data_IF_112242768033
#
_entry.id   IF_112242768033
#
_cell.length_a   1.000
_cell.length_b   1.000
_cell.length_c   1.000
_cell.angle_alpha   90.00
_cell.angle_beta   90.00
_cell.angle_gamma   90.00
#
_symmetry.space_group_name_H-M   'P 1'
#
loop_
_entity.id
_entity.type
_entity.pdbx_description
1 polymer ?
#
# COMPACT_ATOMS: atom_id res chain seq x y z
N UNK A 1 -60.54 -51.02 22.04
CA UNK A 1 -60.40 -50.43 20.35
C UNK A 1 -59.61 -51.52 19.61
N UNK A 2 -60.02 -51.75 18.74
CA UNK A 2 -59.23 -52.77 18.13
C UNK A 2 -58.21 -51.96 17.37
N UNK A 3 -57.11 -52.74 16.92
CA UNK A 3 -55.76 -52.33 16.24
C UNK A 3 -56.05 -52.20 14.69
N UNK A 4 -57.11 -52.79 14.55
CA UNK A 4 -57.39 -52.94 13.37
C UNK A 4 -58.46 -51.53 12.31
N UNK A 5 -59.11 -50.52 13.48
CA UNK A 5 -59.67 -49.53 12.91
C UNK A 5 -58.82 -48.21 12.73
N UNK A 6 -57.39 -48.30 13.59
CA UNK A 6 -56.20 -47.51 13.22
C UNK A 6 -55.64 -47.68 12.14
N UNK A 7 -55.59 -49.01 11.10
CA UNK A 7 -55.01 -49.32 9.69
C UNK A 7 -55.55 -48.63 8.72
N UNK A 8 -56.90 -48.40 8.74
CA UNK A 8 -57.93 -48.02 8.08
C UNK A 8 -58.25 -46.54 7.31
N UNK A 9 -57.40 -45.95 8.12
CA UNK A 9 -57.08 -44.37 8.16
C UNK A 9 -55.82 -44.46 7.46
N UNK A 10 -55.38 -45.31 7.31
CA UNK A 10 -53.76 -44.90 6.61
C UNK A 10 -53.80 -45.38 5.40
N UNK A 11 -54.99 -45.45 4.03
CA UNK A 11 -54.86 -45.81 2.85
C UNK A 11 -53.53 -45.29 2.27
N UNK A 12 -53.22 -45.52 1.40
CA UNK A 12 -52.37 -44.89 0.63
C UNK A 12 -52.49 -43.86 -0.22
N UNK A 13 -54.03 -44.32 -0.97
CA UNK A 13 -54.16 -43.74 -1.87
C UNK A 13 -55.02 -42.28 -1.58
N UNK A 14 -55.36 -42.50 0.22
CA UNK A 14 -56.21 -41.26 0.31
C UNK A 14 -54.60 -40.65 1.17
N UNK A 15 -53.65 -41.08 1.17
CA UNK A 15 -52.86 -39.65 2.21
C UNK A 15 -52.47 -38.97 0.79
N UNK A 16 -51.90 -39.43 -0.06
CA UNK A 16 -51.79 -38.69 -1.69
C UNK A 16 -52.35 -37.62 -1.65
N UNK A 17 -53.75 -37.84 -2.25
CA UNK A 17 -55.16 -36.89 -2.27
C UNK A 17 -54.99 -35.98 -0.98
N UNK A 18 -54.65 -36.12 0.42
CA UNK A 18 -54.72 -35.08 1.29
C UNK A 18 -53.49 -34.18 1.74
N UNK A 19 -52.32 -34.99 1.39
CA UNK A 19 -51.06 -34.22 0.73
C UNK A 19 -51.04 -33.32 0.24
N UNK A 20 -51.77 -33.93 -1.03
CA UNK A 20 -52.09 -32.77 -2.44
C UNK A 20 -53.01 -31.63 -2.12
N UNK A 21 -53.95 -32.09 -1.17
CA UNK A 21 -54.92 -30.88 -1.32
C UNK A 21 -54.13 -29.97 0.09
N UNK A 22 -53.26 -30.36 1.35
CA UNK A 22 -52.71 -29.66 1.95
C UNK A 22 -51.66 -28.65 1.28
N UNK A 23 -51.10 -29.29 0.76
CA UNK A 23 -49.86 -28.69 -0.84
C UNK A 23 -50.42 -27.74 -1.38
N UNK A 24 -51.72 -27.95 -2.12
CA UNK A 24 -52.53 -26.55 -2.62
C UNK A 24 -53.15 -25.26 -1.67
N UNK A 25 -53.61 -25.88 -0.63
CA UNK A 25 -53.61 -25.05 0.03
C UNK A 25 -52.72 -24.25 0.71
N UNK A 26 -51.64 -24.77 1.16
CA UNK A 26 -50.23 -23.67 1.24
C UNK A 26 -49.29 -22.93 0.21
N UNK A 27 -50.10 -23.70 -0.85
CA UNK A 27 -49.22 -22.46 -2.53
C UNK A 27 -50.29 -21.70 -2.34
N UNK A 28 -51.74 -21.74 -2.41
CA UNK A 28 -52.94 -20.78 -2.22
C UNK A 28 -52.56 -20.09 -0.69
N UNK A 29 -52.52 -20.16 0.27
CA UNK A 29 -51.97 -19.54 1.20
C UNK A 29 -50.34 -18.85 0.72
N UNK A 30 -49.64 -19.23 0.59
CA UNK A 30 -48.28 -18.50 0.02
C UNK A 30 -49.19 -17.27 -0.79
N UNK A 31 -49.19 -17.80 -1.70
CA UNK A 31 -49.95 -16.30 -2.69
C UNK A 31 -50.45 -15.12 -2.46
N UNK A 32 -51.66 -15.59 -1.76
CA UNK A 32 -52.65 -14.93 -0.79
C UNK A 32 -51.55 -13.67 -0.06
N UNK A 33 -51.08 -14.41 0.50
CA UNK A 33 -49.95 -13.66 2.05
C UNK A 33 -48.90 -12.62 0.95
N UNK A 34 -48.25 -13.47 0.12
CA UNK A 34 -47.47 -13.06 -0.85
C UNK A 34 -48.11 -11.65 -1.34
N UNK A 35 -48.91 -11.32 -1.74
CA UNK A 35 -49.80 -10.45 -2.76
C UNK A 35 -49.90 -9.11 -1.37
N UNK A 36 -50.05 -9.37 -0.36
CA UNK A 36 -50.60 -8.41 0.64
C UNK A 36 -49.18 -7.47 1.22
N UNK A 37 -49.38 -6.13 1.31
CA UNK A 37 -48.35 -4.94 1.21
C UNK A 37 -47.56 -5.08 2.81
N UNK A 38 -45.98 -5.06 2.87
CA UNK A 38 -45.51 -5.65 3.70
C UNK A 38 -44.35 -4.12 3.39
N UNK A 39 -43.73 -3.81 4.94
CA UNK A 39 -42.25 -3.23 4.38
C UNK A 39 -40.97 -3.86 5.39
N UNK A 40 -40.05 -3.45 4.37
CA UNK A 40 -38.81 -3.37 4.99
C UNK A 40 -37.83 -2.78 4.69
N UNK A 41 -36.68 -2.95 5.24
CA UNK A 41 -35.19 -1.98 5.53
C UNK A 41 -34.31 -2.96 4.82
N UNK A 42 -34.00 -2.20 3.53
CA UNK A 42 -33.03 -2.64 2.76
C UNK A 42 -31.55 -2.00 2.93
N UNK A 43 -30.31 -2.11 2.76
CA UNK A 43 -29.18 -1.49 2.65
C UNK A 43 -29.12 -1.04 1.02
N UNK A 44 -28.93 0.08 1.11
CA UNK A 44 -29.24 1.23 -0.72
C UNK A 44 -27.61 1.60 -0.99
N UNK A 45 -27.07 1.40 -1.81
CA UNK A 45 -25.97 2.26 -1.92
C UNK A 45 -26.38 3.76 -2.35
N UNK A 46 -24.97 4.47 -1.71
CA UNK A 46 -25.08 6.05 -1.88
C UNK A 46 -24.20 6.23 -3.26
N UNK A 47 -24.97 7.21 -3.83
CA UNK A 47 -23.96 7.73 -5.30
C UNK A 47 -23.97 9.07 -4.90
N UNK A 48 -22.92 9.85 -4.68
CA UNK A 48 -22.70 10.82 -5.06
C UNK A 48 -22.51 11.49 -6.56
N UNK A 49 -22.71 13.06 -6.86
CA UNK A 49 -22.84 12.67 -8.51
C UNK A 49 -22.71 14.22 -8.57
N UNK A 50 -22.23 14.66 -10.02
CA UNK A 50 -21.75 16.14 -10.09
C UNK A 50 -21.05 16.84 -9.18
N UNK A 51 -19.78 16.04 -8.43
CA UNK A 51 -19.14 16.52 -8.33
C UNK A 51 -17.96 17.53 -9.19
N UNK A 52 -17.92 18.79 -9.00
CA UNK A 52 -16.98 19.50 -9.69
C UNK A 52 -15.48 18.46 -10.14
N UNK A 53 -15.10 18.78 -11.05
CA UNK A 53 -13.59 18.12 -10.92
C UNK A 53 -12.54 18.85 -10.80
N UNK A 54 -12.96 20.21 -9.99
CA UNK A 54 -11.24 20.98 -9.16
C UNK A 54 -12.37 20.74 -7.78
N UNK A 55 -13.22 20.27 -7.80
CA UNK A 55 -13.36 19.38 -6.15
C UNK A 55 -12.66 17.78 -5.59
N UNK A 56 -12.66 17.80 -4.39
CA UNK A 56 -12.58 16.72 -3.98
C UNK A 56 -13.24 16.09 -2.43
N UNK A 57 -13.38 15.14 -2.27
CA UNK A 57 -13.88 14.57 -1.10
C UNK A 57 -13.18 14.80 -0.09
N UNK A 58 -13.43 15.83 1.92
CA UNK A 58 -12.68 16.23 2.24
C UNK A 58 -12.29 14.76 3.28
N UNK A 59 -13.92 14.23 3.48
CA UNK A 59 -14.24 13.25 4.15
C UNK A 59 -14.67 12.18 3.63
N UNK A 60 -15.14 10.73 3.88
CA UNK A 60 -15.32 9.50 3.34
C UNK A 60 -17.17 9.95 3.56
N UNK A 61 -17.66 9.75 2.43
CA UNK A 61 -19.35 9.50 2.75
C UNK A 61 -19.87 7.52 2.88
N UNK A 62 -20.65 7.72 3.40
CA UNK A 62 -21.52 6.54 4.17
C UNK A 62 -21.70 5.51 2.61
N UNK A 63 -21.39 4.71 2.03
CA UNK A 63 -21.52 4.16 1.25
C UNK A 63 -22.93 3.22 0.89
N UNK A 64 -23.39 3.06 2.70
CA UNK A 64 -24.89 2.98 2.48
C UNK A 64 -26.08 3.33 3.11
N UNK A 65 -26.97 3.56 2.87
CA UNK A 65 -28.11 3.73 3.92
C UNK A 65 -29.33 2.59 4.01
N UNK A 66 -29.92 2.61 5.36
CA UNK A 66 -30.61 1.91 5.45
C UNK A 66 -32.08 2.36 4.81
N UNK A 67 -32.92 2.01 4.27
CA UNK A 67 -34.12 2.39 3.77
C UNK A 67 -35.14 1.20 3.91
N UNK A 68 -36.38 2.24 4.27
CA UNK A 68 -37.37 1.71 4.22
C UNK A 68 -38.49 1.36 3.05
N UNK A 69 -38.44 0.74 2.66
CA UNK A 69 -39.31 -0.07 1.16
C UNK A 69 -40.77 -0.83 1.47
N UNK A 70 -41.98 -0.24 0.99
CA UNK A 70 -42.93 -0.93 0.60
C UNK A 70 -43.28 -1.42 0.00
N UNK A 71 -44.41 -2.80 -0.23
CA UNK A 71 -44.29 -3.81 -1.62
C UNK A 71 -45.05 -4.74 -1.18
N UNK A 72 -45.70 -5.38 -2.59
CA UNK A 72 -45.91 -7.09 -2.09
C UNK A 72 -45.20 -7.73 -1.27
N UNK A 73 -44.97 -8.83 -0.88
CA UNK A 73 -44.08 -9.29 -0.12
C UNK A 73 -43.34 -10.57 -1.01
N UNK A 74 -44.20 -10.65 -2.09
CA UNK A 74 -43.08 -11.44 -2.97
C UNK A 74 -42.12 -10.64 -3.78
N UNK A 75 -42.12 -9.56 -3.97
CA UNK A 75 -41.13 -8.73 -4.47
C UNK A 75 -39.85 -8.33 -3.60
N UNK A 76 -40.46 -7.97 -2.11
CA UNK A 76 -39.86 -7.87 -1.16
C UNK A 76 -38.67 -9.30 -0.91
N UNK A 77 -39.83 -10.66 -0.84
CA UNK A 77 -38.56 -11.63 -0.78
C UNK A 77 -37.60 -11.88 -2.43
N UNK A 78 -37.79 -11.46 -3.08
CA UNK A 78 -37.19 -11.19 -4.47
C UNK A 78 -35.93 -10.62 -4.32
N UNK A 79 -36.66 -9.38 -3.84
CA UNK A 79 -35.17 -8.32 -3.49
C UNK A 79 -34.12 -8.86 -2.42
N UNK A 80 -34.62 -9.54 -1.64
CA UNK A 80 -33.60 -10.05 -0.24
C UNK A 80 -33.20 -11.28 -0.74
N UNK A 81 -33.64 -12.02 -1.97
CA UNK A 81 -33.05 -13.42 -2.23
C UNK A 81 -31.50 -12.87 -2.97
N UNK A 82 -32.33 -11.44 -4.12
CA UNK A 82 -31.48 -11.26 -5.50
C UNK A 82 -30.52 -9.63 -4.86
N UNK A 83 -30.43 -9.49 -3.94
CA UNK A 83 -30.00 -7.93 -3.61
C UNK A 83 -28.58 -8.23 -3.83
N UNK A 84 -27.55 -8.85 -3.45
CA UNK A 84 -26.02 -8.74 -4.49
C UNK A 84 -26.22 -9.01 -5.72
N UNK A 85 -26.93 -9.57 -6.59
CA UNK A 85 -27.18 -9.27 -8.03
C UNK A 85 -27.65 -8.19 -8.40
N UNK A 86 -28.56 -6.83 -7.95
CA UNK A 86 -29.18 -5.89 -8.20
C UNK A 86 -28.32 -4.68 -7.74
N UNK A 87 -27.78 -4.54 -8.60
CA UNK A 87 -26.89 -3.01 -8.74
C UNK A 87 -27.75 -2.06 -9.29
N UNK A 88 -29.01 -2.08 -9.31
CA UNK A 88 -29.68 -0.98 -9.81
C UNK A 88 -30.53 -0.07 -8.93
N UNK A 89 -30.84 -0.79 -7.45
CA UNK A 89 -30.99 0.12 -6.55
C UNK A 89 -29.96 1.25 -5.69
N UNK A 90 -30.13 2.62 -5.75
CA UNK A 90 -29.49 3.42 -5.02
C UNK A 90 -30.56 4.52 -5.06
N UNK A 91 -29.81 5.00 -4.23
CA UNK A 91 -29.97 7.11 -3.64
C UNK A 91 -28.48 7.84 -4.04
N UNK A 92 -29.30 8.77 -5.11
CA UNK A 92 -28.28 9.59 -5.52
C UNK A 92 -28.55 10.50 -5.13
N UNK A 93 -27.14 11.43 -4.34
CA UNK A 93 -27.48 12.46 -3.65
C UNK A 93 -26.26 13.83 -4.85
N UNK A 94 -27.06 14.56 -5.23
CA UNK A 94 -26.56 16.02 -6.24
C UNK A 94 -25.60 16.94 -5.65
N UNK A 95 -24.49 16.96 -6.29
CA UNK A 95 -23.26 18.12 -5.59
C UNK A 95 -23.20 19.05 -6.24
N UNK A 96 -23.88 19.37 -7.32
CA UNK A 96 -23.63 20.17 -8.34
C UNK A 96 -23.43 21.71 -7.34
N UNK A 97 -24.14 22.04 -6.36
CA UNK A 97 -24.12 23.56 -5.59
C UNK A 97 -23.22 23.41 -4.46
N UNK A 98 -22.80 22.43 -4.19
CA UNK A 98 -22.11 22.64 -2.72
C UNK A 98 -20.67 23.05 -3.12
N UNK A 99 -20.12 24.14 -2.60
CA UNK A 99 -18.94 24.43 -2.53
C UNK A 99 -17.72 24.05 -1.53
N UNK A 100 -18.20 23.94 -0.57
CA UNK A 100 -17.15 23.69 0.65
C UNK A 100 -17.70 22.70 1.68
N UNK A 101 -19.36 22.74 2.25
CA UNK A 101 -19.62 22.19 3.21
C UNK A 101 -21.28 22.13 2.97
N UNK A 102 -21.70 21.10 3.25
CA UNK A 102 -23.20 20.73 2.98
C UNK A 102 -23.87 19.76 4.36
N UNK A 103 -24.94 19.95 5.39
CA UNK A 103 -25.97 18.54 5.88
C UNK A 103 -26.52 18.48 5.05
N UNK A 104 -26.74 17.27 4.06
CA UNK A 104 -27.90 15.92 3.28
C UNK A 104 -28.77 15.53 4.95
N UNK A 105 -30.31 16.05 4.81
CA UNK A 105 -31.28 15.39 6.06
C UNK A 105 -31.72 14.34 5.04
N UNK A 106 -31.81 13.35 4.86
CA UNK A 106 -31.44 12.65 3.84
C UNK A 106 -33.11 12.61 3.81
N UNK A 107 -33.99 12.44 4.57
CA UNK A 107 -35.52 12.32 4.54
C UNK A 107 -36.12 13.61 4.24
N UNK A 108 -35.54 14.72 4.06
CA UNK A 108 -36.23 15.90 3.56
C UNK A 108 -35.74 16.31 1.90
N UNK A 109 -34.85 15.99 2.33
CA UNK A 109 -34.27 15.74 0.60
C UNK A 109 -34.76 14.86 -0.56
N UNK A 110 -34.96 13.51 0.09
CA UNK A 110 -35.82 12.90 -0.77
C UNK A 110 -37.30 12.96 -1.06
N UNK A 111 -37.68 13.65 0.16
CA UNK A 111 -39.10 14.06 -0.27
C UNK A 111 -39.07 14.88 -1.07
N UNK A 112 -38.27 16.43 -1.00
CA UNK A 112 -37.87 17.13 -2.24
C UNK A 112 -37.72 16.33 -3.27
N UNK A 113 -36.98 15.44 -3.44
CA UNK A 113 -36.39 14.78 -4.80
C UNK A 113 -36.53 13.36 -5.06
N UNK A 114 -37.92 12.94 -5.16
CA UNK A 114 -38.06 11.38 -4.95
C UNK A 114 -37.63 10.58 -6.31
N UNK A 115 -36.94 11.46 -7.64
CA UNK A 115 -37.00 11.14 -8.80
C UNK A 115 -35.08 10.69 -8.64
N UNK A 116 -34.35 10.92 -7.11
CA UNK A 116 -33.05 10.94 -6.68
C UNK A 116 -33.22 9.44 -5.87
N UNK A 117 -34.22 8.89 -5.65
CA UNK A 117 -34.38 7.37 -4.92
C UNK A 117 -34.83 6.21 -6.48
N UNK A 118 -33.78 5.58 -6.57
CA UNK A 118 -33.51 4.95 -8.00
C UNK A 118 -34.24 3.87 -7.64
N UNK A 119 -35.44 2.95 -7.95
CA UNK A 119 -35.99 1.63 -7.86
C UNK A 119 -36.54 1.41 -9.22
N UNK A 120 -35.90 0.21 -9.70
CA UNK A 120 -36.58 -0.19 -10.67
C UNK A 120 -37.90 -0.31 -10.84
N UNK A 121 -38.80 0.20 -11.89
CA UNK A 121 -39.84 -0.09 -11.66
C UNK A 121 -40.56 -1.39 -11.86
N UNK A 122 -39.92 -2.27 -12.43
CA UNK A 122 -40.26 -3.75 -12.39
C UNK A 122 -40.44 -4.51 -10.85
N UNK A 123 -39.94 -3.64 -9.92
CA UNK A 123 -40.33 -4.27 -8.45
C UNK A 123 -41.17 -3.51 -7.69
N UNK A 124 -41.98 -3.05 -8.52
CA UNK A 124 -43.65 -2.61 -8.11
C UNK A 124 -43.37 -2.35 -5.86
N UNK A 125 -41.97 -1.25 -5.92
CA UNK A 125 -41.73 -1.12 -4.34
C UNK A 125 -41.53 0.14 -4.27
N UNK A 126 -42.26 0.83 -3.33
CA UNK A 126 -42.38 2.54 -2.73
C UNK A 126 -41.51 2.82 -1.76
N UNK A 127 -40.80 4.03 -2.07
CA UNK A 127 -39.70 4.35 -0.68
C UNK A 127 -40.77 5.21 0.11
N UNK A 128 -40.33 4.82 1.45
CA UNK A 128 -40.90 5.19 1.93
C UNK A 128 -40.13 6.34 3.27
N UNK A 129 -39.02 6.11 3.72
CA UNK A 129 -37.75 6.68 4.20
C UNK A 129 -36.78 5.98 4.27
N UNK A 130 -35.80 6.52 4.65
CA UNK A 130 -34.32 6.82 5.17
C UNK A 130 -33.86 6.57 6.72
N UNK A 131 -33.69 5.21 6.94
CA UNK A 131 -34.25 4.88 8.63
C UNK A 131 -32.66 5.16 9.37
N UNK A 132 -31.60 5.39 8.56
CA UNK A 132 -29.89 5.24 8.80
C UNK A 132 -28.95 5.51 7.34
N UNK A 133 -28.16 6.23 7.87
CA UNK A 133 -27.81 7.59 8.45
C UNK A 133 -29.29 8.50 8.16
N UNK A 134 -29.83 9.13 9.31
CA UNK A 134 -30.45 10.47 9.14
C UNK A 134 -29.86 12.19 8.36
N UNK A 135 -28.72 11.91 8.50
CA UNK A 135 -28.17 13.26 7.74
C UNK A 135 -26.68 12.37 7.29
N UNK A 136 -25.93 13.19 5.87
CA UNK A 136 -24.65 13.25 5.76
C UNK A 136 -24.11 14.49 5.59
N UNK A 137 -23.01 14.77 6.17
CA UNK A 137 -22.09 15.28 5.95
C UNK A 137 -21.03 15.50 4.90
N UNK A 138 -21.33 16.46 3.83
CA UNK A 138 -20.56 16.32 2.72
C UNK A 138 -19.65 17.40 2.93
N UNK A 139 -18.00 17.62 3.10
CA UNK A 139 -17.09 18.30 3.65
C UNK A 139 -16.35 17.84 1.89
N UNK A 140 -15.68 19.03 0.77
CA UNK A 140 -15.27 19.04 0.11
C UNK A 140 -14.27 20.41 -0.36
N UNK A 141 -12.68 19.98 -0.77
CA UNK A 141 -11.68 20.61 -0.55
C UNK A 141 -11.84 20.87 -1.80
N UNK A 142 -10.72 21.36 -2.85
CA UNK A 142 -9.97 21.98 -3.96
C UNK A 142 -9.32 20.46 -4.19
N UNK A 143 -9.08 20.21 -5.38
CA UNK A 143 -8.47 18.91 -6.16
C UNK A 143 -7.42 19.34 -6.09
N UNK A 144 -6.22 18.49 -5.84
CA UNK A 144 -4.59 18.39 -5.96
C UNK A 144 -4.30 17.68 -6.31
N UNK A 145 -2.97 17.57 -7.39
CA UNK A 145 -2.49 16.71 -7.78
C UNK A 145 -0.98 17.27 -7.51
N UNK A 146 -0.23 16.13 -6.76
CA UNK A 146 1.37 16.43 -6.30
C UNK A 146 2.15 14.89 -6.46
N UNK A 147 3.33 15.20 -7.21
CA UNK A 147 3.75 14.34 -7.31
C UNK A 147 4.62 13.77 -6.59
N UNK A 148 4.80 12.26 -5.72
CA UNK A 148 5.72 11.93 -4.67
C UNK A 148 6.25 11.21 -4.58
N UNK A 149 7.22 10.93 -3.68
CA UNK A 149 8.86 10.12 -4.26
C UNK A 149 7.70 8.71 -3.35
N UNK A 150 8.41 7.36 -4.06
CA UNK A 150 7.90 6.13 -3.72
C UNK A 150 8.58 5.26 -2.31
N UNK A 151 8.45 5.06 -1.23
CA UNK A 151 9.58 4.30 -0.07
C UNK A 151 8.98 3.28 -0.09
N UNK A 152 9.87 2.15 0.07
CA UNK A 152 9.43 0.83 0.55
C UNK A 152 9.94 0.07 1.74
N UNK A 153 9.14 0.29 2.95
CA UNK A 153 9.38 -0.22 3.67
C UNK A 153 9.92 -1.94 4.04
N UNK A 154 10.43 -2.34 3.55
CA UNK A 154 10.95 -3.50 3.59
C UNK A 154 12.27 -3.84 4.50
N UNK A 155 11.99 -4.99 4.96
CA UNK A 155 13.19 -5.91 5.67
C UNK A 155 13.51 -6.91 4.91
N UNK A 156 14.50 -6.73 4.24
CA UNK A 156 15.81 -7.96 3.83
C UNK A 156 16.63 -8.44 4.62
N UNK A 157 16.13 -9.65 4.85
CA UNK A 157 17.68 -10.57 6.04
C UNK A 157 18.18 -11.26 4.83
N UNK A 158 19.20 -10.97 4.09
CA UNK A 158 20.10 -12.48 3.74
C UNK A 158 20.49 -13.70 4.21
N UNK A 159 20.56 -14.65 3.82
CA UNK A 159 21.05 -16.38 4.05
C UNK A 159 21.84 -15.92 4.99
N UNK A 160 22.40 -17.11 5.92
CA UNK A 160 24.23 -16.84 6.09
C UNK A 160 25.33 -17.37 4.76
N UNK A 161 26.40 -16.26 4.69
CA UNK A 161 27.01 -16.09 3.62
C UNK A 161 26.99 -15.63 2.46
N UNK A 162 25.37 -14.81 2.65
CA UNK A 162 25.04 -13.40 1.65
C UNK A 162 24.86 -12.43 1.91
N UNK A 163 25.11 -11.71 1.23
CA UNK A 163 24.63 -9.95 1.46
C UNK A 163 23.91 -9.32 0.69
N UNK A 164 23.09 -7.96 1.15
CA UNK A 164 22.57 -7.07 0.47
C UNK A 164 24.20 -6.19 -0.78
N UNK A 165 24.00 -5.56 -1.36
CA UNK A 165 24.62 -4.70 -2.33
C UNK A 165 23.66 -3.34 -2.98
N UNK A 166 24.21 -2.67 -2.78
CA UNK A 166 23.62 -1.90 -3.34
C UNK A 166 22.17 -0.95 -2.68
N UNK A 167 21.41 -0.16 -2.80
CA UNK A 167 20.16 0.21 -2.44
C UNK A 167 19.62 -0.35 -3.08
N UNK A 168 18.10 -0.40 -2.67
CA UNK A 168 16.86 -0.93 -3.11
C UNK A 168 16.37 -0.26 -4.44
N UNK A 169 16.21 -0.93 -5.32
CA UNK A 169 15.40 -0.51 -6.57
C UNK A 169 14.24 -0.12 -6.87
N UNK A 170 13.53 1.15 -6.69
CA UNK A 170 11.92 0.90 -6.89
C UNK A 170 11.51 1.30 -8.17
N UNK A 171 10.27 1.13 -8.50
CA UNK A 171 10.11 1.52 -9.97
C UNK A 171 8.50 1.41 -10.01
N UNK A 172 8.24 2.72 -10.28
CA UNK A 172 8.74 3.72 -10.38
C UNK A 172 9.37 4.50 -8.91
N UNK A 173 10.25 5.75 -9.16
CA UNK A 173 10.76 6.08 -7.69
C UNK A 173 9.98 7.20 -7.53
N UNK A 174 8.71 7.78 -8.42
CA UNK A 174 7.92 8.60 -7.56
C UNK A 174 6.53 8.57 -8.75
N UNK A 175 5.61 8.76 -7.79
CA UNK A 175 3.96 8.51 -8.90
C UNK A 175 3.43 9.81 -7.90
N UNK A 176 2.37 9.96 -8.82
CA UNK A 176 1.54 11.40 -8.77
C UNK A 176 0.69 10.56 -8.04
N UNK A 177 0.10 11.36 -6.61
CA UNK A 177 -1.01 11.63 -6.04
C UNK A 177 -1.78 12.64 -5.91
N UNK A 178 -3.55 12.44 -5.82
CA UNK A 178 -5.03 13.37 -6.34
C UNK A 178 -5.21 12.62 -4.98
N UNK A 179 -5.82 14.04 -5.28
CA UNK A 179 -6.88 14.04 -3.79
C UNK A 179 -7.39 15.45 -2.94
N UNK A 180 -8.01 15.89 -2.14
CA UNK A 180 -8.25 17.13 -1.24
C UNK A 180 -6.73 17.88 -1.14
N UNK A 181 -6.83 18.46 -1.76
CA UNK A 181 -5.72 19.58 -1.27
C UNK A 181 -4.63 19.62 -0.23
N UNK A 182 -5.52 19.70 1.49
CA UNK A 182 -5.23 19.62 2.48
C UNK A 182 -4.57 18.42 2.68
N UNK A 183 -5.12 17.23 2.39
CA UNK A 183 -4.34 15.77 2.49
C UNK A 183 -3.62 15.84 1.45
N UNK A 184 -3.46 15.94 0.18
CA UNK A 184 -1.85 15.97 -0.57
C UNK A 184 -0.68 17.07 -0.10
N UNK A 185 -1.12 18.31 0.16
CA UNK A 185 -0.08 19.25 0.44
C UNK A 185 0.95 18.54 1.32
N UNK A 186 0.02 17.53 3.07
CA UNK A 186 0.60 16.89 4.06
C UNK A 186 1.46 15.93 3.79
N UNK A 187 1.22 15.20 2.56
CA UNK A 187 2.54 14.09 2.25
C UNK A 187 3.77 14.69 1.69
N UNK A 188 4.29 13.94 2.31
CA UNK A 188 6.33 14.01 2.15
C UNK A 188 6.59 12.74 0.80
N UNK A 189 5.59 12.14 1.06
CA UNK A 189 5.82 10.55 0.09
C UNK A 189 4.94 9.27 0.01
N UNK A 190 4.83 8.95 -0.86
CA UNK A 190 4.08 7.54 -0.88
C UNK A 190 4.58 6.21 -0.28
N UNK A 191 3.93 5.71 0.18
CA UNK A 191 4.40 4.12 0.99
C UNK A 191 3.92 2.80 0.47
N UNK A 192 4.49 2.23 0.03
CA UNK A 192 3.92 0.89 -0.10
C UNK A 192 3.55 -0.38 1.45
N UNK A 193 3.05 -1.36 1.10
CA UNK A 193 3.06 -2.45 2.19
C UNK A 193 4.21 -2.77 2.58
N UNK A 194 4.41 -2.16 3.93
CA UNK A 194 5.22 -3.23 4.90
C UNK A 194 5.50 -4.96 4.32
N UNK A 195 6.82 -4.73 4.01
CA UNK A 195 7.02 -6.66 3.89
C UNK A 195 8.32 -7.17 4.43
N UNK A 196 7.99 -8.35 4.45
CA UNK A 196 9.71 -8.68 5.29
C UNK A 196 10.08 -10.16 4.46
N UNK A 197 11.57 -10.49 4.14
CA UNK A 197 12.55 -11.44 3.31
C UNK A 197 13.04 -12.02 4.43
N UNK A 198 13.20 -12.76 4.62
CA UNK A 198 13.95 -13.95 5.23
C UNK A 198 14.32 -14.41 4.93
N UNK A 199 16.24 -15.02 4.76
CA UNK A 199 17.14 -15.79 4.81
C UNK A 199 17.36 -16.20 3.31
N UNK A 200 16.98 -15.11 2.52
CA UNK A 200 17.26 -14.71 1.27
C UNK A 200 18.95 -14.73 0.80
N UNK A 201 18.58 -15.85 -0.17
CA UNK A 201 19.92 -16.05 -1.26
C UNK A 201 20.03 -15.85 -2.35
N UNK A 202 18.72 -15.33 -2.68
CA UNK A 202 18.98 -14.74 -4.20
C UNK A 202 18.23 -13.20 -4.45
N UNK A 203 17.97 -12.71 -5.64
CA UNK A 203 17.76 -11.79 -5.90
C UNK A 203 15.95 -11.62 -5.55
N UNK A 204 15.78 -10.19 -4.53
CA UNK A 204 14.36 -9.97 -4.16
C UNK A 204 13.56 -8.93 -5.08
N UNK A 205 12.74 -9.93 -6.38
CA UNK A 205 12.30 -9.08 -7.08
C UNK A 205 10.73 -9.20 -6.88
N UNK A 206 9.97 -8.55 -6.42
CA UNK A 206 8.30 -8.39 -5.76
C UNK A 206 7.83 -6.98 -6.36
N UNK A 207 6.48 -7.41 -6.24
CA UNK A 207 5.16 -5.97 -6.68
C UNK A 207 4.81 -5.91 -5.53
N UNK A 208 4.72 -4.56 -4.82
CA UNK A 208 4.31 -4.54 -3.96
C UNK A 208 2.71 -3.10 -4.48
N UNK A 209 2.05 -3.38 -3.37
CA UNK A 209 0.81 -2.54 -3.48
C UNK A 209 0.99 -1.08 -2.75
N UNK A 210 0.45 -0.36 -3.65
CA UNK A 210 0.75 1.49 -2.38
C UNK A 210 0.13 1.18 -1.61
N UNK A 211 0.15 1.63 -0.42
CA UNK A 211 -0.42 1.61 0.98
C UNK A 211 -1.84 2.13 1.27
N UNK A 212 -2.63 1.97 1.01
CA UNK A 212 -4.23 3.23 0.72
C UNK A 212 -5.04 3.18 2.19
N UNK A 213 -4.19 2.37 3.07
CA UNK A 213 -5.24 2.15 4.68
C UNK A 213 -5.33 3.69 5.40
N UNK A 214 -4.19 4.14 5.00
CA UNK A 214 -4.05 5.26 5.77
C UNK A 214 -4.63 6.50 4.84
N UNK A 215 -5.09 6.44 3.43
CA UNK A 215 -5.35 7.88 2.99
C UNK A 215 -6.31 7.58 1.68
N UNK A 216 -7.69 6.99 2.75
CA UNK A 216 -8.34 6.23 1.09
C UNK A 216 -9.19 6.99 0.57
N UNK A 217 -9.25 8.60 0.66
CA UNK A 217 -9.22 9.56 -0.61
C UNK A 217 -8.42 9.78 -0.94
N UNK A 218 -7.35 9.29 -1.36
CA UNK A 218 -5.90 9.49 -2.09
C UNK A 218 -6.23 9.01 -3.24
N UNK A 219 -6.11 9.34 -4.65
CA UNK A 219 -5.51 8.69 -6.31
C UNK A 219 -4.80 8.35 -6.55
N UNK A 220 -3.84 7.32 -6.81
CA UNK A 220 -2.83 7.17 -6.91
C UNK A 220 -2.56 6.73 -8.71
N UNK A 221 -1.59 7.25 -9.78
CA UNK A 221 -1.42 7.36 -10.62
C UNK A 221 -0.98 5.75 -10.92
N UNK A 222 -0.46 4.89 -10.00
CA UNK A 222 -0.05 3.91 -9.50
C UNK A 222 -0.12 2.96 -8.65
N UNK A 223 -0.79 2.14 -8.74
CA UNK A 223 -1.48 1.04 -7.35
C UNK A 223 -0.33 -0.14 -7.15
N UNK A 224 0.77 -0.27 -8.02
CA UNK A 224 1.62 -1.66 -7.86
C UNK A 224 2.84 -0.85 -8.28
N UNK A 225 4.40 -1.13 -7.21
CA UNK A 225 5.71 -0.63 -7.71
C UNK A 225 6.11 -2.00 -7.62
N UNK A 226 7.35 -1.88 -8.74
CA UNK A 226 7.99 -3.17 -8.78
C UNK A 226 9.71 -2.48 -8.03
N UNK A 227 10.31 -3.53 -7.17
CA UNK A 227 11.49 -3.33 -6.22
C UNK A 227 12.26 -4.51 -6.63
N UNK A 228 13.44 -3.95 -6.56
CA UNK A 228 14.34 -5.11 -6.92
C UNK A 228 15.45 -4.44 -5.42
N UNK A 229 16.34 -5.91 -5.17
CA UNK A 229 17.39 -5.57 -4.26
C UNK A 229 18.34 -6.88 -4.62
N UNK A 230 19.26 -6.55 -5.16
CA UNK A 230 20.53 -7.37 -5.16
C UNK A 230 21.40 -8.32 -4.12
N UNK A 231 21.02 -9.55 -4.05
CA UNK A 231 21.69 -9.91 -2.84
C UNK A 231 22.80 -11.32 -3.56
N UNK A 232 23.69 -11.39 -3.16
CA UNK A 232 25.68 -11.65 -3.61
C UNK A 232 26.06 -12.65 -2.28
N UNK A 233 26.16 -13.87 -2.80
CA UNK A 233 26.91 -14.51 -1.76
C UNK A 233 28.56 -13.75 -1.44
N UNK A 234 28.75 -14.12 -0.32
CA UNK A 234 29.92 -13.33 0.41
C UNK A 234 31.43 -13.53 -0.29
N UNK A 235 32.54 -12.85 -0.40
CA UNK A 235 33.47 -13.30 -0.82
C UNK A 235 34.48 -12.39 -0.46
N UNK A 236 35.71 -12.82 -0.46
CA UNK A 236 37.04 -11.97 -0.68
C UNK A 236 37.92 -11.91 -1.46
N UNK A 237 38.33 -10.67 -1.43
CA UNK A 237 39.25 -10.27 -2.23
C UNK A 237 40.07 -9.56 -2.20
N UNK A 238 42.00 -9.89 -3.19
CA UNK A 238 42.76 -9.14 -2.72
C UNK A 238 42.76 -7.86 -3.72
N UNK A 239 43.04 -6.71 -2.92
CA UNK A 239 42.94 -5.53 -4.46
C UNK A 239 44.68 -4.66 -3.67
N UNK A 240 45.32 -4.64 -4.77
CA UNK A 240 46.32 -4.58 -4.50
C UNK A 240 47.03 -3.02 -5.58
N UNK A 241 48.26 -2.42 -5.20
CA UNK A 241 48.30 -1.02 -5.78
C UNK A 241 47.52 0.11 -5.38
N UNK A 242 47.29 0.15 -4.79
CA UNK A 242 46.58 1.26 -4.05
C UNK A 242 46.94 2.22 -3.49
N UNK A 243 47.08 3.57 -3.91
CA UNK A 243 47.78 4.16 -3.82
C UNK A 243 47.61 5.18 -2.02
N UNK A 244 48.71 5.57 -1.64
CA UNK A 244 48.02 6.18 -0.59
C UNK A 244 48.48 7.76 -0.73
N UNK A 245 47.77 8.34 -0.08
CA UNK A 245 47.52 10.11 -0.45
C UNK A 245 47.80 10.45 1.28
N UNK A 246 48.72 11.49 0.90
CA UNK A 246 48.84 12.63 2.11
C UNK A 246 48.04 14.01 2.07
N UNK A 247 46.82 13.88 2.59
CA UNK A 247 45.79 14.72 3.00
C UNK A 247 46.76 15.89 4.12
N UNK A 248 46.02 17.62 4.60
CA UNK A 248 46.23 18.33 5.40
C UNK A 248 47.87 19.23 5.18
N UNK A 249 48.52 18.80 4.24
CA UNK A 249 50.34 19.48 4.05
C UNK A 249 50.30 20.92 4.51
N UNK A 250 51.13 21.21 5.46
CA UNK A 250 51.83 22.29 5.41
C UNK A 250 52.40 22.86 4.40
N UNK A 251 51.94 24.48 4.07
CA UNK A 251 53.03 25.15 2.74
C UNK A 251 54.06 24.82 3.47
N UNK A 252 55.34 25.15 2.50
CA UNK A 252 56.73 24.84 2.15
C UNK A 252 57.01 23.18 2.73
N UNK A 253 56.17 22.45 2.90
CA UNK A 253 56.89 20.85 3.02
C UNK A 253 56.22 20.17 1.93
N UNK A 254 57.35 19.45 1.55
CA UNK A 254 57.12 18.39 0.58
C UNK A 254 57.36 17.04 1.05
N UNK A 255 56.14 15.95 0.76
CA UNK A 255 56.33 14.58 1.72
C UNK A 255 56.00 13.33 0.93
N UNK A 256 56.82 12.59 1.47
CA UNK A 256 57.02 11.54 0.43
C UNK A 256 56.42 9.78 1.38
N UNK A 257 55.44 9.33 0.94
CA UNK A 257 54.95 8.00 1.77
C UNK A 257 55.89 6.80 1.11
N UNK A 258 56.70 5.89 1.83
CA UNK A 258 57.22 4.60 1.05
C UNK A 258 56.53 3.61 2.21
N UNK A 259 56.06 2.93 1.50
CA UNK A 259 55.77 2.53 -0.30
C UNK A 259 54.32 3.33 -0.35
N UNK A 260 54.23 4.01 -1.79
CA UNK A 260 53.31 4.50 -1.99
C UNK A 260 51.75 4.15 -2.51
N UNK A 261 51.89 2.78 -2.51
CA UNK A 261 51.53 1.76 -2.51
C UNK A 261 51.04 0.86 -1.35
N UNK A 262 49.70 0.38 -1.33
CA UNK A 262 49.10 -0.27 -0.55
C UNK A 262 48.45 -1.36 -0.72
N UNK A 263 47.91 -2.75 -0.40
CA UNK A 263 47.04 -3.89 -0.39
C UNK A 263 46.72 -3.95 0.56
N UNK A 264 45.09 -4.37 0.38
CA UNK A 264 44.20 -5.07 1.37
C UNK A 264 43.20 -5.88 1.03
N UNK A 265 42.66 -6.30 1.87
CA UNK A 265 41.42 -7.70 1.20
C UNK A 265 39.75 -6.85 1.51
N UNK A 266 39.11 -7.09 1.00
CA UNK A 266 38.10 -6.33 0.91
C UNK A 266 36.62 -7.51 0.95
N UNK A 267 35.85 -7.83 2.10
CA UNK A 267 34.76 -8.70 1.82
C UNK A 267 33.66 -8.01 1.47
N UNK A 268 32.93 -8.74 0.64
CA UNK A 268 31.73 -7.70 0.11
C UNK A 268 30.65 -9.29 -1.00
N UNK A 269 29.68 -8.59 -1.23
CA UNK A 269 29.41 -9.32 -2.61
C UNK A 269 30.10 -9.84 -3.59
N UNK A 270 30.08 -11.27 -3.80
CA UNK A 270 30.98 -11.61 -5.28
C UNK A 270 31.35 -10.49 -6.36
N UNK A 271 30.58 -10.43 -7.36
CA UNK A 271 30.24 -9.27 -8.28
C UNK A 271 30.36 -8.10 -7.83
N UNK A 272 30.28 -7.41 -7.00
CA UNK A 272 30.21 -6.23 -6.10
C UNK A 272 32.19 -5.79 -6.01
N UNK A 273 32.23 -7.06 -5.18
CA UNK A 273 34.14 -7.16 -4.74
C UNK A 273 34.96 -6.87 -6.15
N UNK A 274 34.23 -7.95 -7.21
CA UNK A 274 35.45 -8.20 -8.28
C UNK A 274 35.31 -6.66 -9.35
N UNK A 275 34.35 -5.97 -8.86
CA UNK A 275 34.25 -4.52 -9.88
C UNK A 275 34.72 -3.42 -9.13
N UNK A 276 35.36 -3.47 -7.84
CA UNK A 276 36.13 -2.69 -7.45
C UNK A 276 37.73 -1.98 -7.85
N UNK A 277 37.60 -1.27 -8.04
CA UNK A 277 39.40 -0.83 -8.58
C UNK A 277 39.81 0.13 -7.24
N UNK A 278 41.48 -0.51 -7.28
CA UNK A 278 41.92 0.38 -6.22
C UNK A 278 42.13 2.33 -6.11
N UNK A 279 41.44 2.62 -7.18
CA UNK A 279 41.24 3.57 -6.79
C UNK A 279 39.60 4.34 -6.05
N UNK A 280 39.33 3.26 -6.27
CA UNK A 280 37.50 3.61 -5.24
C UNK A 280 37.72 3.19 -3.26
N UNK A 281 38.61 2.95 -3.06
CA UNK A 281 39.61 2.44 -2.00
C UNK A 281 40.30 3.73 -1.62
N UNK A 282 40.38 4.47 -0.61
CA UNK A 282 41.42 5.68 -0.03
C UNK A 282 41.66 5.23 0.94
N UNK A 283 42.99 5.81 0.76
CA UNK A 283 44.02 5.45 1.63
C UNK A 283 44.57 6.32 1.87
N UNK A 284 44.82 7.20 3.38
CA UNK A 284 45.04 8.59 3.56
C UNK A 284 46.18 8.68 4.95
N UNK A 285 46.91 9.50 4.86
CA UNK A 285 47.50 9.61 5.73
C UNK A 285 47.11 10.92 6.09
N UNK A 286 46.99 11.51 6.96
CA UNK A 286 46.42 13.28 7.41
C UNK A 286 47.53 13.54 8.47
N UNK A 287 48.74 14.57 7.72
CA UNK A 287 49.80 15.12 8.29
C UNK A 287 49.42 16.05 9.72
N UNK A 288 48.61 16.90 9.50
CA UNK A 288 47.97 17.53 10.05
C UNK A 288 47.91 16.50 11.65
N UNK A 289 47.04 15.72 11.59
CA UNK A 289 46.40 14.75 12.88
C UNK A 289 47.60 14.54 13.41
N UNK A 290 47.77 13.27 12.40
CA UNK A 290 48.85 12.18 12.88
C UNK A 290 50.58 12.64 12.86
N UNK A 291 51.32 13.39 12.70
CA UNK A 291 52.41 13.76 12.34
C UNK A 291 52.93 14.34 13.22
N UNK A 292 53.66 13.47 14.21
CA UNK A 292 54.94 13.43 15.65
C UNK A 292 56.38 13.67 14.55
N UNK A 293 57.08 14.84 15.26
CA UNK A 293 58.30 15.29 15.21
C UNK A 293 59.10 13.58 15.98
N UNK A 294 60.36 13.16 14.88
CA UNK A 294 60.96 12.33 15.03
C UNK A 294 60.36 10.46 15.12
N UNK A 295 58.69 10.50 14.63
CA UNK A 295 57.89 9.36 14.30
C UNK A 295 58.07 8.98 13.11
N UNK A 296 58.46 8.34 12.69
CA UNK A 296 58.80 7.84 10.85
C UNK A 296 57.57 6.94 10.22
N UNK A 297 57.11 6.41 11.22
CA UNK A 297 55.90 5.42 10.48
C UNK A 297 54.55 5.37 11.06
N UNK A 298 53.76 6.00 10.00
CA UNK A 298 52.36 5.53 10.29
C UNK A 298 51.48 4.95 10.25
N UNK A 299 50.61 4.96 10.33
CA UNK A 299 49.69 3.59 9.81
C UNK A 299 48.10 4.64 9.17
N UNK A 300 48.37 4.25 7.94
CA UNK A 300 47.04 5.17 6.99
C UNK A 300 45.58 4.66 7.81
N UNK A 301 44.76 5.82 7.38
CA UNK A 301 43.36 5.28 7.37
C UNK A 301 42.68 4.75 6.24
N UNK A 302 41.92 4.18 6.03
CA UNK A 302 41.14 3.39 5.05
C UNK A 302 39.68 3.71 5.32
N UNK A 303 39.40 3.87 3.59
CA UNK A 303 38.20 4.22 3.69
C UNK A 303 37.70 3.25 1.91
N UNK A 304 36.67 2.37 2.67
CA UNK A 304 35.94 2.08 1.09
C UNK A 304 34.98 1.96 0.75
N UNK A 305 34.02 1.94 -0.36
CA UNK A 305 33.04 1.84 -0.72
C UNK A 305 31.77 1.52 0.28
N UNK A 306 30.66 2.50 0.30
CA UNK A 306 29.56 2.34 1.37
C UNK A 306 29.46 0.56 1.78
N UNK A 307 28.92 0.02 -0.41
CA UNK A 307 28.98 -1.18 -0.23
C UNK A 307 29.39 -2.43 -0.28
N UNK A 308 30.91 -2.13 0.32
CA UNK A 308 31.83 -3.41 0.84
C UNK A 308 31.27 -3.50 2.00
N UNK A 309 30.98 -4.27 2.42
CA UNK A 309 30.97 -5.15 4.17
C UNK A 309 32.17 -5.06 5.32
N UNK A 310 33.53 -5.35 4.79
CA UNK A 310 34.63 -5.28 5.35
C UNK A 310 36.10 -5.38 5.06
N UNK A 311 36.73 -4.63 5.09
CA UNK A 311 38.33 -4.24 4.80
C UNK A 311 39.30 -5.11 5.82
N UNK A 312 40.18 -6.08 5.99
CA UNK A 312 40.54 -6.21 6.26
C UNK A 312 41.98 -6.96 5.59
N UNK A 313 43.79 -7.15 6.53
CA UNK A 313 44.95 -7.41 6.05
C UNK A 313 45.66 -5.91 5.45
N UNK A 314 45.35 -5.01 5.85
CA UNK A 314 46.37 -4.25 5.20
C UNK A 314 47.98 -3.94 5.17
N UNK A 315 48.54 -4.32 4.23
CA UNK A 315 49.91 -4.60 4.03
C UNK A 315 50.58 -3.71 2.71
N UNK A 316 51.82 -3.25 3.49
CA UNK A 316 52.10 -2.80 4.88
C UNK A 316 51.18 -2.15 5.81
N UNK A 317 51.08 -2.27 7.18
CA UNK A 317 50.01 -1.87 7.83
C UNK A 317 50.62 -0.43 8.43
N UNK A 318 52.08 -0.16 8.29
CA UNK A 318 52.97 1.05 9.19
C UNK A 318 53.55 1.26 7.56
N UNK A 319 53.79 2.72 7.43
CA UNK A 319 53.89 3.78 5.91
C UNK A 319 55.00 4.60 6.57
N UNK A 320 56.52 4.43 6.06
CA UNK A 320 57.50 5.30 6.33
C UNK A 320 56.82 7.13 5.51
N UNK A 321 56.97 7.39 6.55
CA UNK A 321 56.93 9.47 5.99
C UNK A 321 57.91 10.14 5.91
N UNK A 322 58.34 10.44 4.69
CA UNK A 322 59.70 11.23 4.57
C UNK A 322 59.26 13.18 4.44
N UNK A 323 60.12 13.89 5.37
CA UNK A 323 59.26 15.47 5.51
C UNK A 323 60.77 15.83 5.05
N UNK A 324 60.71 16.49 3.71
CA UNK A 324 61.39 17.22 3.67
C UNK A 324 61.10 19.31 2.88
N UNK A 325 61.61 20.07 3.23
CA UNK A 325 61.57 20.91 3.04
C UNK A 325 61.47 21.67 1.23
N UNK A 326 60.47 22.60 1.40
CA UNK A 326 60.07 23.19 -0.11
C UNK A 326 61.73 24.27 -0.06
N UNK A 327 62.83 23.49 -0.40
CA UNK A 327 63.34 25.04 -0.84
C UNK A 327 63.04 25.51 -2.16
N UNK A 328 62.32 26.51 -2.10
CA UNK A 328 62.37 27.46 -3.36
C UNK A 328 63.27 28.87 -3.27
#
# INVERSE_FOLDING_TARGET
MSKNQLQNYLNWQSLGMRLGAVGLALLLWVFVVSENEYSMVINMPIEARNLSAQKAHKKEIPKHAQVRLKGPGRTLFKTLLLKNFISNFKLVIDLDRISEEYNFYLNEYYERYPQKVVIPPSYELEYIEVVYPDSIHISLDEYMVKKLTVKAPLNIIPAAGYTLVGEINIYPASIEAAGPREVIQEMEYVSTIKDTFLLQDFDVDVNLKVDKQTRSLVEYSQTTISIHQDIQSVSERIISEIPVKVINILPNLRLFVNPTTVALTVIGGVDRIAAVNPKDILVTIDFTKQWISGKNYYEPTVSVPVDILEWQDLSPRNLELVVTKDIN
#
